data_IF_307750266185
#
_entry.id   IF_307750266185
#
_cell.length_a   1.000
_cell.length_b   1.000
_cell.length_c   1.000
_cell.angle_alpha   90.00
_cell.angle_beta   90.00
_cell.angle_gamma   90.00
#
_symmetry.space_group_name_H-M   'P 1'
#
loop_
_entity.id
_entity.type
_entity.pdbx_description
1 polymer ?
#
# COMPACT_ATOMS: atom_id res chain seq x y z
N UNK A 1 57.02 -46.72 27.49
CA UNK A 1 57.14 -46.17 25.87
C UNK A 1 55.66 -46.11 25.09
N UNK A 2 54.56 -45.90 25.93
CA UNK A 2 53.42 -45.74 24.92
C UNK A 2 52.68 -44.36 25.02
N UNK A 3 53.17 -43.39 26.25
CA UNK A 3 52.81 -42.39 26.28
C UNK A 3 53.10 -41.33 25.74
N UNK A 4 54.37 -40.93 24.92
CA UNK A 4 55.08 -40.20 24.07
C UNK A 4 53.98 -39.99 22.85
N UNK A 5 53.61 -41.44 22.16
CA UNK A 5 52.92 -41.22 21.06
C UNK A 5 51.98 -40.75 20.58
N UNK A 6 50.90 -41.05 21.47
CA UNK A 6 49.88 -40.13 22.12
C UNK A 6 49.39 -38.64 21.67
N UNK A 7 50.54 -38.45 22.73
CA UNK A 7 50.39 -36.68 22.85
C UNK A 7 51.17 -36.13 21.58
N UNK A 8 51.89 -36.83 20.51
CA UNK A 8 52.44 -36.14 19.57
C UNK A 8 51.05 -36.27 18.39
N UNK A 9 50.32 -37.13 18.09
CA UNK A 9 49.02 -37.68 17.66
C UNK A 9 48.06 -36.29 17.76
N UNK A 10 47.99 -35.95 19.16
CA UNK A 10 47.25 -34.98 19.27
C UNK A 10 47.14 -33.64 18.94
N UNK A 11 48.52 -33.41 18.81
CA UNK A 11 49.69 -32.20 18.62
C UNK A 11 49.17 -31.91 17.40
N UNK A 12 49.41 -33.17 16.34
CA UNK A 12 49.52 -32.75 14.82
C UNK A 12 47.72 -32.75 14.45
N UNK A 13 46.77 -33.61 15.05
CA UNK A 13 45.71 -33.10 14.76
C UNK A 13 45.04 -31.70 15.02
N UNK A 14 45.55 -31.57 15.72
CA UNK A 14 45.16 -30.01 16.53
C UNK A 14 45.70 -29.00 15.54
N UNK A 15 47.31 -28.62 14.89
CA UNK A 15 47.84 -28.37 14.27
C UNK A 15 46.59 -28.27 12.83
N UNK A 16 46.61 -29.42 12.32
CA UNK A 16 45.80 -29.26 10.68
C UNK A 16 44.39 -28.74 11.26
N UNK A 17 43.68 -28.97 12.48
CA UNK A 17 42.08 -28.16 12.57
C UNK A 17 42.36 -26.56 12.75
N UNK A 18 43.70 -26.25 13.26
CA UNK A 18 43.44 -25.02 13.33
C UNK A 18 44.25 -24.02 11.99
N UNK A 19 45.00 -24.79 11.23
CA UNK A 19 45.30 -24.58 9.69
C UNK A 19 44.05 -24.92 9.08
N UNK A 20 43.07 -25.10 9.10
CA UNK A 20 41.59 -24.87 7.96
C UNK A 20 40.59 -24.26 8.86
N UNK A 21 40.75 -23.96 9.83
CA UNK A 21 39.97 -22.86 10.28
C UNK A 21 40.35 -21.50 10.03
N UNK A 22 41.63 -21.27 9.92
CA UNK A 22 42.42 -19.83 9.41
C UNK A 22 42.19 -19.48 7.67
N UNK A 23 42.12 -21.25 6.96
CA UNK A 23 42.07 -20.80 5.32
C UNK A 23 40.82 -20.76 5.03
N UNK A 24 39.53 -21.14 6.07
CA UNK A 24 38.14 -20.85 6.06
C UNK A 24 37.65 -19.56 6.03
N UNK A 25 38.65 -18.80 6.75
CA UNK A 25 38.34 -17.10 6.99
C UNK A 25 38.82 -15.88 6.18
N UNK A 26 40.14 -16.59 5.71
CA UNK A 26 40.56 -15.83 4.40
C UNK A 26 39.82 -15.82 3.28
N UNK A 27 39.05 -16.54 3.02
CA UNK A 27 38.08 -16.85 1.84
C UNK A 27 36.46 -15.91 1.75
N UNK A 28 36.58 -16.28 3.06
CA UNK A 28 34.79 -14.80 3.05
C UNK A 28 35.87 -13.56 3.03
N UNK A 29 36.79 -13.11 3.43
CA UNK A 29 36.72 -11.68 3.86
C UNK A 29 36.99 -11.47 2.12
N UNK A 30 37.57 -12.05 1.26
CA UNK A 30 37.74 -11.95 0.06
C UNK A 30 36.24 -11.67 -1.07
N UNK A 31 35.50 -12.14 -0.64
CA UNK A 31 34.07 -12.16 -1.40
C UNK A 31 33.12 -10.63 -0.97
N UNK A 32 33.60 -10.28 0.31
CA UNK A 32 32.62 -9.05 0.46
C UNK A 32 33.38 -7.82 0.08
N UNK A 33 34.26 -7.62 -0.45
CA UNK A 33 35.33 -6.34 -1.18
C UNK A 33 35.21 -6.06 -2.96
N UNK A 34 33.92 -7.16 -3.19
CA UNK A 34 34.13 -7.58 -4.88
C UNK A 34 32.74 -6.95 -5.82
N UNK A 35 32.09 -5.69 -5.20
CA UNK A 35 30.88 -4.96 -5.80
C UNK A 35 31.20 -3.51 -5.38
N UNK A 36 31.74 -2.78 -5.96
CA UNK A 36 32.33 -1.47 -6.18
C UNK A 36 30.65 -0.39 -6.53
N UNK A 37 30.35 -1.06 -7.19
CA UNK A 37 29.01 -0.29 -7.96
C UNK A 37 27.61 -0.93 -7.24
N UNK A 38 27.19 -0.81 -6.03
CA UNK A 38 25.82 -1.26 -5.48
C UNK A 38 25.65 1.13 -6.00
N UNK A 39 24.51 0.86 -7.03
CA UNK A 39 24.08 2.24 -7.55
C UNK A 39 23.72 2.17 -5.74
N UNK A 40 24.09 3.48 -5.33
CA UNK A 40 23.27 4.09 -4.05
C UNK A 40 21.71 4.20 -4.27
N UNK A 41 20.36 3.79 -4.17
CA UNK A 41 19.29 3.73 -4.43
C UNK A 41 19.13 5.09 -3.55
N UNK A 42 18.31 5.72 -3.91
CA UNK A 42 18.23 7.30 -3.10
C UNK A 42 17.31 6.67 -2.38
N UNK A 43 18.06 7.10 -0.68
CA UNK A 43 17.46 6.85 0.60
C UNK A 43 15.58 7.08 0.20
N UNK A 44 15.35 6.27 0.87
CA UNK A 44 13.52 6.54 0.65
C UNK A 44 13.28 7.82 1.54
N UNK A 45 12.27 8.69 1.21
CA UNK A 45 11.79 9.63 1.93
C UNK A 45 9.93 9.60 2.49
N UNK A 46 9.25 10.14 3.06
CA UNK A 46 8.01 9.31 3.95
C UNK A 46 7.33 9.74 2.58
N UNK A 47 7.36 10.31 1.50
CA UNK A 47 6.25 10.69 0.37
C UNK A 47 6.70 9.60 -0.27
N UNK A 48 8.02 9.34 -0.74
CA UNK A 48 8.27 8.00 -1.96
C UNK A 48 7.77 6.72 -0.70
N UNK A 49 7.80 6.15 -0.03
CA UNK A 49 6.85 5.13 0.95
C UNK A 49 5.80 5.46 0.50
N UNK A 50 5.18 6.84 1.29
CA UNK A 50 3.82 6.58 1.29
C UNK A 50 3.15 6.59 -0.66
N UNK A 51 3.66 7.28 -1.74
CA UNK A 51 3.48 6.73 -2.80
C UNK A 51 3.46 5.36 -3.49
N UNK A 52 4.58 5.06 -3.06
CA UNK A 52 4.24 3.77 -3.01
C UNK A 52 3.43 3.11 -2.61
N UNK A 53 3.03 2.69 -1.28
CA UNK A 53 2.03 2.14 -0.83
C UNK A 53 0.66 2.59 -1.47
N UNK A 54 0.39 3.85 -1.92
CA UNK A 54 -0.93 4.14 -3.15
C UNK A 54 -0.79 3.72 -3.74
N UNK A 55 0.27 3.58 -4.65
CA UNK A 55 0.26 2.53 -5.85
C UNK A 55 0.12 2.07 -6.08
N UNK A 56 0.63 0.78 -4.95
CA UNK A 56 0.10 -0.42 -4.93
C UNK A 56 -1.39 -0.64 -4.55
N UNK A 57 -2.28 0.33 -3.61
CA UNK A 57 -3.63 -0.12 -3.25
C UNK A 57 -4.14 0.49 -4.93
N UNK A 58 -3.88 1.63 -5.35
CA UNK A 58 -4.12 1.82 -6.84
C UNK A 58 -4.58 0.32 -7.92
N UNK A 59 -3.14 -0.40 -7.89
CA UNK A 59 -3.21 -1.16 -9.07
C UNK A 59 -3.91 -2.40 -8.36
N UNK A 60 -4.45 -2.63 -7.48
CA UNK A 60 -5.10 -3.49 -6.76
C UNK A 60 -7.07 -3.40 -6.99
N UNK A 61 -7.39 -1.53 -6.64
CA UNK A 61 -8.32 -1.47 -6.53
C UNK A 61 -9.21 -0.80 -8.04
N UNK A 62 -8.22 -0.03 -8.54
CA UNK A 62 -8.73 0.67 -10.50
C UNK A 62 -9.39 -0.81 -10.80
N UNK A 63 -8.54 -1.90 -11.38
CA UNK A 63 -8.80 -3.05 -11.79
C UNK A 63 -10.29 -3.99 -11.66
N UNK A 64 -10.18 -4.06 -10.21
CA UNK A 64 -10.97 -4.75 -9.23
C UNK A 64 -12.28 -3.72 -9.74
N UNK A 65 -12.78 -2.24 -9.97
CA UNK A 65 -13.71 -1.26 -10.24
C UNK A 65 -13.84 -1.39 -11.83
N UNK A 66 -13.13 -1.87 -12.32
CA UNK A 66 -13.02 -1.98 -13.80
C UNK A 66 -13.73 -3.41 -14.21
N UNK A 67 -13.43 -4.34 -13.47
CA UNK A 67 -14.16 -5.84 -13.57
C UNK A 67 -15.39 -6.22 -13.53
N UNK A 68 -16.32 -5.15 -12.47
CA UNK A 68 -17.72 -5.32 -12.93
C UNK A 68 -17.89 -4.73 -14.21
N UNK A 69 -19.06 -5.41 -14.45
CA UNK A 69 -19.65 -4.90 -15.80
C UNK A 69 -20.82 -3.58 -15.38
N UNK A 70 -21.17 -3.22 -16.38
CA UNK A 70 -21.98 -1.43 -16.25
C UNK A 70 -23.58 -1.86 -15.51
N UNK A 71 -23.85 -3.08 -15.90
CA UNK A 71 -24.85 -3.37 -15.09
C UNK A 71 -25.27 -4.25 -13.61
N UNK A 72 -24.28 -4.38 -13.71
CA UNK A 72 -23.87 -5.11 -12.39
C UNK A 72 -23.34 -3.81 -10.95
N UNK A 73 -23.24 -2.57 -11.91
CA UNK A 73 -22.69 -1.53 -10.81
C UNK A 73 -23.47 -0.81 -9.47
N UNK A 74 -24.92 -1.17 -9.68
CA UNK A 74 -26.00 -1.18 -8.38
C UNK A 74 -26.19 -2.29 -8.26
N UNK A 75 -25.14 -3.43 -8.16
CA UNK A 75 -25.55 -4.60 -7.19
C UNK A 75 -25.08 -4.36 -5.43
N UNK A 76 -25.68 -4.91 -4.76
CA UNK A 76 -25.70 -4.92 -3.40
C UNK A 76 -26.23 -6.53 -2.97
N UNK A 77 -25.24 -6.63 -1.72
CA UNK A 77 -26.06 -7.96 -1.26
C UNK A 77 -27.38 -7.92 -0.14
N UNK A 78 -27.59 -9.61 -0.78
CA UNK A 78 -29.55 -9.06 -0.30
C UNK A 78 -29.45 -10.31 0.33
N UNK A 79 -29.11 -11.54 0.55
CA UNK A 79 -28.86 -12.62 0.98
C UNK A 79 -28.29 -12.37 2.54
N UNK A 80 -28.70 -12.31 3.19
CA UNK A 80 -28.51 -11.93 4.78
C UNK A 80 -28.16 -10.66 5.54
N UNK A 81 -27.58 -10.08 6.38
CA UNK A 81 -28.06 -8.90 6.96
C UNK A 81 -27.33 -7.70 6.42
N UNK A 82 -27.72 -7.15 5.60
CA UNK A 82 -27.27 -6.29 4.40
C UNK A 82 -27.99 -5.48 4.02
N UNK A 83 -28.64 -4.81 5.25
CA UNK A 83 -29.65 -4.02 5.13
C UNK A 83 -28.86 -2.23 4.84
N UNK A 84 -29.32 -1.66 4.20
CA UNK A 84 -27.99 -0.47 3.89
C UNK A 84 -27.29 -0.43 3.78
N UNK A 85 -26.15 -1.40 3.26
CA UNK A 85 -24.60 -1.54 2.23
C UNK A 85 -24.69 -0.59 1.12
N UNK A 86 -23.64 -0.52 0.80
CA UNK A 86 -23.50 0.71 -0.28
C UNK A 86 -23.80 -0.21 -1.20
N UNK A 87 -24.37 0.17 -2.93
CA UNK A 87 -24.04 -0.32 -3.67
C UNK A 87 -22.47 -0.91 -4.33
N UNK A 88 -22.52 -1.54 -5.21
CA UNK A 88 -20.79 -1.59 -5.63
C UNK A 88 -20.15 -0.16 -6.77
N UNK A 89 -21.20 0.49 -7.30
CA UNK A 89 -20.92 2.21 -7.32
C UNK A 89 -20.61 2.61 -6.25
N UNK A 90 -21.50 2.61 -5.11
CA UNK A 90 -21.34 3.79 -4.01
C UNK A 90 -19.98 3.30 -3.33
N UNK A 91 -19.41 2.06 -3.58
CA UNK A 91 -18.45 1.89 -2.90
C UNK A 91 -17.22 2.29 -3.40
N UNK A 92 -17.37 2.15 -4.37
CA UNK A 92 -16.21 3.14 -5.82
C UNK A 92 -16.32 4.34 -5.51
N UNK A 93 -17.56 5.34 -5.64
CA UNK A 93 -17.73 6.28 -5.37
C UNK A 93 -16.89 7.04 -4.07
N UNK A 94 -17.25 6.38 -2.89
CA UNK A 94 -17.22 6.62 -1.02
C UNK A 94 -15.33 6.58 -1.51
N UNK A 95 -14.73 5.18 -2.03
CA UNK A 95 -13.19 5.96 -1.81
C UNK A 95 -12.86 7.24 -2.44
N UNK A 96 -13.35 7.42 -4.18
CA UNK A 96 -13.04 8.54 -4.47
C UNK A 96 -13.32 10.11 -3.20
N UNK A 97 -14.34 10.18 -2.72
CA UNK A 97 -14.52 10.59 -1.87
C UNK A 97 -13.49 10.96 -0.42
N UNK A 98 -13.56 9.73 -0.05
CA UNK A 98 -12.48 9.81 0.86
C UNK A 98 -10.87 10.39 0.42
N UNK A 99 -10.35 9.93 -0.89
CA UNK A 99 -9.08 10.54 -1.15
C UNK A 99 -9.14 12.02 -1.35
N UNK A 100 -10.20 12.60 -2.28
CA UNK A 100 -9.93 13.91 -2.42
C UNK A 100 -10.34 15.03 -0.88
N UNK A 101 -11.21 14.45 0.11
CA UNK A 101 -11.38 15.07 1.32
C UNK A 101 -9.69 15.03 2.12
N UNK A 102 -9.14 13.87 2.04
CA UNK A 102 -8.06 13.62 2.87
C UNK A 102 -6.94 14.04 2.28
N UNK A 103 -6.94 14.33 0.69
CA UNK A 103 -5.91 14.96 -0.08
C UNK A 103 -6.21 16.31 0.00
N UNK A 104 -7.32 17.20 0.31
CA UNK A 104 -7.34 18.12 0.28
C UNK A 104 -6.81 18.93 2.13
N UNK A 105 -7.17 17.87 2.71
CA UNK A 105 -6.45 18.34 4.33
C UNK A 105 -5.33 18.83 4.72
N UNK A 106 -4.63 17.30 3.37
CA UNK A 106 -2.97 17.15 3.88
C UNK A 106 -2.68 18.30 3.21
N UNK A 107 -2.64 19.09 1.92
CA UNK A 107 -2.44 20.47 1.64
C UNK A 107 -2.91 21.65 1.68
N UNK A 108 -4.26 21.42 2.67
CA UNK A 108 -4.34 22.40 3.37
C UNK A 108 -5.43 23.36 1.97
N UNK A 109 -5.76 22.65 1.19
CA UNK A 109 -6.66 23.49 -0.32
C UNK A 109 -8.33 23.20 0.07
N UNK A 110 -8.96 23.98 -0.48
CA UNK A 110 -10.46 23.21 -0.87
C UNK A 110 -10.50 21.88 -1.40
N UNK A 111 -11.14 20.77 -1.31
CA UNK A 111 -11.91 20.00 -2.95
C UNK A 111 -11.92 20.49 -3.88
N UNK A 112 -11.19 20.07 -4.67
CA UNK A 112 -11.26 20.34 -6.11
C UNK A 112 -12.32 20.03 -6.82
N UNK A 113 -13.27 19.09 -6.62
CA UNK A 113 -14.10 18.55 -7.57
C UNK A 113 -15.31 18.88 -6.53
N UNK A 114 -16.71 18.83 -7.11
CA UNK A 114 -18.00 18.46 -6.47
C UNK A 114 -17.90 16.76 -6.00
N UNK A 115 -18.25 16.46 -4.95
CA UNK A 115 -18.13 15.31 -3.78
C UNK A 115 -19.51 14.95 -3.24
N UNK A 116 -20.47 15.67 -4.03
CA UNK A 116 -22.26 15.52 -3.38
C UNK A 116 -22.24 15.79 -1.60
N UNK A 117 -23.57 15.52 -1.60
CA UNK A 117 -23.45 15.89 -0.21
C UNK A 117 -23.74 14.79 0.90
N UNK A 118 -23.14 13.94 0.47
CA UNK A 118 -22.82 12.54 1.33
C UNK A 118 -21.48 12.00 1.11
N UNK A 119 -21.31 10.76 1.58
CA UNK A 119 -20.14 9.61 1.69
C UNK A 119 -20.35 8.98 0.60
N UNK A 120 -21.26 8.51 -0.27
CA UNK A 120 -21.30 7.89 -1.18
C UNK A 120 -21.56 8.56 -2.59
N UNK A 121 -20.58 9.55 -2.85
CA UNK A 121 -20.13 10.87 -3.75
C UNK A 121 -21.54 11.37 -4.81
N UNK A 122 -21.44 11.66 -5.58
CA UNK A 122 -22.12 12.60 -6.68
C UNK A 122 -23.24 12.07 -7.35
N UNK A 123 -24.29 11.91 -6.69
CA UNK A 123 -25.60 11.42 -7.35
C UNK A 123 -25.78 11.68 -8.99
N UNK A 124 -25.20 12.08 -9.38
CA UNK A 124 -25.37 12.55 -10.89
C UNK A 124 -24.18 11.98 -11.76
N UNK A 125 -23.05 11.25 -10.74
CA UNK A 125 -22.16 10.23 -11.61
C UNK A 125 -23.40 8.58 -11.37
N UNK A 126 -23.36 8.16 -12.28
CA UNK A 126 -24.38 7.17 -12.67
C UNK A 126 -23.46 5.83 -13.65
N UNK A 127 -22.80 6.58 -14.28
CA UNK A 127 -22.33 5.60 -15.41
C UNK A 127 -21.02 4.90 -15.29
N UNK A 128 -20.74 4.11 -15.43
CA UNK A 128 -19.35 3.47 -14.70
C UNK A 128 -17.79 4.17 -15.69
N UNK A 129 -18.62 4.55 -16.32
CA UNK A 129 -16.72 5.55 -17.29
C UNK A 129 -16.77 6.80 -16.25
N UNK A 130 -18.18 7.58 -15.97
CA UNK A 130 -17.76 8.48 -15.45
C UNK A 130 -17.59 8.51 -13.81
N UNK A 131 -17.62 7.34 -13.16
CA UNK A 131 -17.48 6.77 -12.12
C UNK A 131 -16.20 6.27 -11.82
N UNK A 132 -15.54 5.24 -12.71
CA UNK A 132 -14.43 5.47 -12.96
C UNK A 132 -13.39 6.58 -12.62
N UNK A 133 -13.77 7.33 -13.65
CA UNK A 133 -12.59 8.73 -14.13
C UNK A 133 -12.29 9.50 -12.85
N UNK A 134 -14.21 9.49 -11.99
CA UNK A 134 -14.08 10.05 -10.94
C UNK A 134 -12.79 9.33 -9.78
N UNK A 135 -12.99 8.05 -9.54
CA UNK A 135 -11.79 7.07 -8.97
C UNK A 135 -10.23 7.53 -9.19
N UNK A 136 -10.32 7.42 -10.55
CA UNK A 136 -8.99 7.69 -11.25
C UNK A 136 -8.46 8.98 -10.80
N UNK A 137 -9.00 10.17 -11.10
CA UNK A 137 -8.80 11.37 -10.63
C UNK A 137 -8.61 11.36 -9.02
N UNK A 138 -9.18 10.91 -8.40
CA UNK A 138 -9.04 10.84 -7.39
C UNK A 138 -7.87 10.09 -6.28
N UNK A 139 -7.12 9.30 -7.48
CA UNK A 139 -6.14 8.63 -6.86
C UNK A 139 -5.04 9.84 -7.47
N UNK A 140 -4.49 10.40 -8.87
CA UNK A 140 -4.22 11.36 -8.76
C UNK A 140 -4.12 12.49 -7.75
N UNK A 141 -4.91 12.88 -7.37
CA UNK A 141 -4.97 13.90 -6.51
C UNK A 141 -4.41 13.49 -5.18
N UNK A 142 -4.74 12.09 -5.05
CA UNK A 142 -4.35 11.49 -3.60
C UNK A 142 -2.55 11.39 -3.53
N UNK A 143 -1.92 10.99 -4.62
CA UNK A 143 -0.28 10.98 -4.76
C UNK A 143 0.04 12.58 -5.27
N UNK A 144 -0.86 13.30 -5.38
CA UNK A 144 -0.41 15.06 -5.57
C UNK A 144 -0.04 15.18 -3.93
N UNK A 145 -0.92 14.54 -2.98
CA UNK A 145 -1.19 14.88 -1.59
C UNK A 145 -0.27 14.62 -0.81
N UNK A 146 0.16 12.83 -0.90
CA UNK A 146 1.19 12.50 -0.43
C UNK A 146 2.74 12.62 -0.95
N UNK A 147 2.57 13.59 -1.94
CA UNK A 147 4.01 13.85 -2.58
C UNK A 147 4.07 15.42 -2.10
N UNK A 148 3.68 15.97 -0.99
CA UNK A 148 3.68 17.09 -0.72
C UNK A 148 4.35 16.86 0.94
N UNK A 149 4.56 15.98 1.63
CA UNK A 149 4.74 14.88 2.93
C UNK A 149 6.13 15.32 2.57
N UNK A 150 6.89 15.86 4.02
CA UNK A 150 8.03 15.75 4.16
C UNK A 150 8.56 15.41 5.48
N UNK A 151 9.64 15.34 6.07
CA UNK A 151 10.11 15.28 7.46
C UNK A 151 9.72 16.48 8.28
N UNK A 152 9.38 17.60 7.84
CA UNK A 152 9.60 18.55 8.59
C UNK A 152 7.60 19.48 8.64
N UNK A 153 6.90 18.42 7.88
CA UNK A 153 5.72 18.61 7.87
C UNK A 153 4.74 17.57 8.19
N UNK A 154 5.25 16.30 8.67
CA UNK A 154 4.52 15.22 8.41
C UNK A 154 3.87 15.10 9.58
N UNK A 155 4.35 15.56 10.98
CA UNK A 155 3.46 15.43 12.53
C UNK A 155 2.75 16.90 12.39
N UNK A 156 2.87 17.44 11.53
CA UNK A 156 2.26 19.15 12.09
C UNK A 156 0.68 18.55 12.22
N UNK A 157 0.02 19.43 12.72
CA UNK A 157 -1.27 19.53 13.05
C UNK A 157 -2.30 19.81 11.60
N UNK A 158 -3.07 19.41 11.36
CA UNK A 158 -3.94 19.76 10.39
C UNK A 158 -5.51 19.33 10.87
N UNK A 159 -5.94 20.21 10.21
CA UNK A 159 -7.57 19.43 10.46
C UNK A 159 -8.65 18.33 10.34
N UNK A 160 -8.82 17.79 10.53
CA UNK A 160 -9.38 16.15 10.38
C UNK A 160 -11.25 16.88 9.28
N UNK A 161 -10.84 16.36 8.08
CA UNK A 161 -11.65 16.36 7.02
C UNK A 161 -13.62 15.98 7.47
N UNK A 162 -13.50 15.28 8.62
CA UNK A 162 -14.45 14.09 8.87
C UNK A 162 -14.74 14.50 10.25
N UNK A 163 -14.55 15.41 11.43
CA UNK A 163 -15.03 15.90 12.47
C UNK A 163 -14.30 17.23 12.75
N UNK A 164 -14.37 17.87 13.81
CA UNK A 164 -13.58 18.71 14.72
C UNK A 164 -12.59 19.01 14.78
N UNK A 165 -12.18 17.49 15.18
CA UNK A 165 -10.79 17.30 16.03
C UNK A 165 -9.29 17.64 14.88
N UNK A 166 -8.82 18.04 15.92
CA UNK A 166 -7.27 18.42 14.74
C UNK A 166 -6.48 16.64 14.68
N UNK A 167 -5.53 15.95 13.87
CA UNK A 167 -4.87 15.58 13.25
C UNK A 167 -3.39 15.36 12.76
N UNK A 168 -3.08 14.85 12.53
CA UNK A 168 -1.56 14.81 12.04
C UNK A 168 -1.75 14.09 10.20
N UNK A 169 -0.87 15.31 9.41
CA UNK A 169 -0.55 14.68 8.19
C UNK A 169 -0.05 13.09 7.76
N UNK A 170 0.29 12.81 8.81
CA UNK A 170 0.89 11.40 8.52
C UNK A 170 -0.33 10.25 9.04
N UNK A 171 -1.45 11.04 9.96
CA UNK A 171 -2.65 10.36 9.97
C UNK A 171 -3.63 9.92 8.81
N UNK A 172 -3.84 11.36 8.57
CA UNK A 172 -4.45 11.53 6.79
C UNK A 172 -3.59 10.85 5.97
N UNK A 173 -2.40 10.29 6.24
CA UNK A 173 -1.76 9.95 4.95
C UNK A 173 -1.81 8.19 5.23
N UNK A 174 -1.93 8.16 6.16
CA UNK A 174 -2.40 6.39 6.87
C UNK A 174 -3.81 6.01 6.22
N UNK A 175 -4.72 7.02 6.40
CA UNK A 175 -5.95 6.98 6.09
C UNK A 175 -6.05 6.93 4.39
N UNK A 176 -5.50 7.59 3.74
CA UNK A 176 -5.76 7.50 2.13
C UNK A 176 -4.94 6.12 1.65
N UNK A 177 -3.96 5.60 2.15
CA UNK A 177 -3.10 4.28 2.39
C UNK A 177 -3.98 3.03 2.18
N UNK A 178 -4.68 3.12 3.48
CA UNK A 178 -5.61 1.97 4.41
C UNK A 178 -6.72 2.06 4.02
N UNK A 179 -7.43 2.65 3.98
CA UNK A 179 -9.16 3.00 3.35
C UNK A 179 -9.59 2.16 2.84
N UNK A 180 -8.88 2.38 1.28
CA UNK A 180 -9.09 1.80 0.14
C UNK A 180 -9.17 0.32 0.35
N UNK A 181 -8.40 -0.12 0.93
CA UNK A 181 -8.38 -1.55 1.15
C UNK A 181 -9.82 -2.43 2.06
N UNK A 182 -9.82 -1.68 2.90
CA UNK A 182 -11.29 -2.09 3.54
C UNK A 182 -13.01 -1.93 2.76
N UNK A 183 -12.34 -1.12 1.65
CA UNK A 183 -13.64 -1.21 0.29
C UNK A 183 -13.34 -2.12 -0.69
N UNK A 184 -12.05 -2.45 -0.72
CA UNK A 184 -11.48 -3.47 -2.09
C UNK A 184 -11.89 -4.99 -1.33
N UNK A 185 -11.82 -5.06 -0.17
CA UNK A 185 -12.20 -6.52 0.64
C UNK A 185 -13.83 -6.52 0.23
N UNK A 186 -14.89 -5.48 0.40
CA UNK A 186 -15.79 -5.51 -0.02
C UNK A 186 -16.31 -5.65 -1.35
N UNK A 187 -15.79 -4.76 -2.31
CA UNK A 187 -15.84 -5.14 -4.08
C UNK A 187 -15.35 -6.36 -4.40
N UNK A 188 -14.24 -6.74 -3.55
CA UNK A 188 -13.82 -8.50 -4.25
C UNK A 188 -14.90 -9.41 -4.15
N UNK A 189 -15.66 -9.53 -2.53
CA UNK A 189 -17.18 -10.00 -2.34
C UNK A 189 -17.87 -9.75 -3.38
N UNK A 190 -18.76 -8.88 -3.42
CA UNK A 190 -18.78 -8.43 -4.31
C UNK A 190 -18.69 -8.62 -6.14
N UNK A 191 -17.65 -8.76 -6.44
CA UNK A 191 -17.22 -9.22 -7.56
C UNK A 191 -17.87 -11.14 -7.73
N UNK A 192 -16.98 -11.63 -6.70
CA UNK A 192 -17.20 -13.10 -6.64
C UNK A 192 -19.10 -13.52 -6.70
N UNK A 193 -19.60 -12.37 -5.92
CA UNK A 193 -21.17 -12.71 -5.88
C UNK A 193 -21.63 -12.43 -7.15
N UNK A 194 -21.34 -12.06 -7.89
CA UNK A 194 -21.61 -11.90 -9.49
C UNK A 194 -20.81 -13.30 -10.53
N UNK A 195 -20.00 -13.95 -9.82
CA UNK A 195 -19.61 -15.00 -10.63
C UNK A 195 -18.27 -14.17 -11.49
N UNK A 196 -17.30 -13.39 -10.54
CA UNK A 196 -16.35 -12.71 -11.63
C UNK A 196 -15.09 -12.99 -10.76
N UNK A 197 -14.19 -13.76 -11.28
CA UNK A 197 -12.66 -13.87 -10.26
C UNK A 197 -12.16 -12.05 -10.38
N UNK A 198 -11.72 -11.55 -8.86
CA UNK A 198 -11.23 -10.64 -8.70
C UNK A 198 -9.57 -10.35 -9.83
N UNK A 199 -9.76 -9.01 -10.16
CA UNK A 199 -8.37 -9.52 -11.17
C UNK A 199 -6.94 -9.84 -10.46
N UNK A 200 -6.83 -9.33 -9.05
CA UNK A 200 -5.54 -9.70 -8.10
C UNK A 200 -5.64 -11.47 -8.33
N UNK A 201 -6.90 -12.38 -8.29
CA UNK A 201 -6.84 -13.68 -8.21
C UNK A 201 -6.87 -14.48 -8.86
N UNK A 202 -6.76 -13.62 -10.69
CA UNK A 202 -6.25 -14.20 -11.58
C UNK A 202 -5.06 -14.81 -11.81
N UNK A 203 -4.90 -15.96 -12.31
CA UNK A 203 -3.27 -16.77 -12.35
C UNK A 203 -3.40 -16.23 -13.95
#
# INVERSE_FOLDING_TARGET
MFVGQYVEERSMKMRIAIGCLLASFAITAAAVAANPQAKLEPKPTFASVLDHQLSSTEKTVVPAAEAMPEDKYNFAPTQGEFKGVRTFAAEVKHMAVANFHLGAAILGEKVPVDTGNGPDGPAALTSKADILKFLNDSFVYAHKALNSINETNILEPVKSPFGPNMTTRLALAMSITGHPYDHYGQMVEYLRMNGIVPPASRK
#
